data_IF_259115247590
#
_entry.id   IF_259115247590
#
_cell.length_a   1.000
_cell.length_b   1.000
_cell.length_c   1.000
_cell.angle_alpha   90.00
_cell.angle_beta   90.00
_cell.angle_gamma   90.00
#
_symmetry.space_group_name_H-M   'P 1'
#
loop_
_entity.id
_entity.type
_entity.pdbx_description
1 polymer ?
#
# COMPACT_ATOMS: atom_id res chain seq x y z
N UNK A 1 -36.34 40.43 -27.51
CA UNK A 1 -36.06 40.88 -29.11
C UNK A 1 -34.65 41.10 -28.91
N UNK A 2 -34.20 40.23 -29.89
CA UNK A 2 -32.75 40.29 -31.05
C UNK A 2 -32.05 38.92 -30.55
N UNK A 3 -32.39 38.18 -31.58
CA UNK A 3 -31.70 37.72 -32.74
C UNK A 3 -30.55 36.16 -32.26
N UNK A 4 -30.45 35.12 -32.55
CA UNK A 4 -29.70 34.05 -32.63
C UNK A 4 -29.18 34.03 -33.77
N UNK A 5 -27.85 32.73 -33.84
CA UNK A 5 -26.99 32.64 -33.28
C UNK A 5 -25.48 32.51 -34.32
N UNK A 6 -24.38 32.08 -33.52
CA UNK A 6 -23.26 32.37 -34.67
C UNK A 6 -23.16 30.55 -34.62
N UNK A 7 -23.83 29.80 -35.96
CA UNK A 7 -23.12 28.22 -36.01
C UNK A 7 -21.72 28.41 -36.77
N UNK A 8 -20.68 27.98 -35.70
CA UNK A 8 -19.66 27.55 -36.50
C UNK A 8 -19.32 25.75 -36.99
N UNK A 9 -19.02 25.95 -37.95
CA UNK A 9 -18.63 24.59 -38.70
C UNK A 9 -17.07 24.06 -38.49
N UNK A 10 -17.23 23.31 -37.46
CA UNK A 10 -15.39 22.62 -37.64
C UNK A 10 -15.21 21.51 -38.38
N UNK A 11 -14.73 21.43 -39.58
CA UNK A 11 -14.04 21.00 -40.76
C UNK A 11 -13.73 19.55 -39.66
N UNK A 12 -13.90 17.97 -40.59
CA UNK A 12 -13.68 17.04 -40.42
C UNK A 12 -12.46 16.98 -41.18
N UNK A 13 -11.22 16.58 -40.64
CA UNK A 13 -9.85 16.25 -41.53
C UNK A 13 -9.75 14.71 -41.36
N UNK A 14 -10.08 13.97 -42.27
CA UNK A 14 -10.15 12.92 -42.46
C UNK A 14 -8.45 12.55 -42.65
N UNK A 15 -8.14 11.69 -41.98
CA UNK A 15 -6.06 11.86 -41.96
C UNK A 15 -6.15 10.11 -42.71
N UNK A 16 -5.95 9.58 -43.53
CA UNK A 16 -5.64 8.29 -44.46
C UNK A 16 -4.81 7.56 -43.37
N UNK A 17 -5.48 6.15 -43.35
CA UNK A 17 -4.35 5.12 -42.37
C UNK A 17 -3.69 4.37 -43.65
N UNK A 18 -2.37 4.18 -43.42
CA UNK A 18 -1.37 3.30 -44.42
C UNK A 18 -1.19 2.06 -43.33
N UNK A 19 -1.43 0.78 -43.53
CA UNK A 19 -1.02 -0.13 -42.62
C UNK A 19 0.26 -0.90 -43.14
N UNK A 20 1.14 -0.04 -42.54
CA UNK A 20 2.53 -1.08 -42.86
C UNK A 20 2.78 -2.00 -41.78
N UNK A 21 2.55 -3.31 -42.31
CA UNK A 21 2.71 -5.01 -41.94
C UNK A 21 4.17 -5.22 -41.55
N UNK A 22 4.37 -5.05 -40.33
CA UNK A 22 5.79 -5.93 -39.83
C UNK A 22 5.71 -6.48 -38.72
N UNK A 23 5.93 -8.09 -39.90
CA UNK A 23 5.97 -9.41 -39.28
C UNK A 23 7.08 -9.75 -37.97
N UNK A 24 6.75 -8.96 -37.06
CA UNK A 24 7.86 -9.66 -35.53
C UNK A 24 7.37 -10.84 -35.34
N UNK A 25 7.68 -12.18 -35.65
CA UNK A 25 7.90 -13.21 -35.17
C UNK A 25 8.38 -13.19 -33.76
N UNK A 26 8.16 -12.88 -32.56
CA UNK A 26 8.54 -12.75 -31.10
C UNK A 26 8.32 -14.15 -30.68
N UNK A 27 9.34 -15.25 -30.60
CA UNK A 27 9.14 -15.67 -29.89
C UNK A 27 9.36 -16.48 -28.51
N UNK A 28 7.82 -16.33 -27.73
CA UNK A 28 7.64 -16.13 -26.42
C UNK A 28 8.25 -17.39 -25.85
N UNK A 29 9.24 -17.00 -25.58
CA UNK A 29 9.77 -17.89 -23.93
C UNK A 29 8.59 -17.85 -22.91
N UNK A 30 7.60 -18.11 -22.90
CA UNK A 30 6.78 -18.19 -21.64
C UNK A 30 7.96 -19.43 -20.56
N UNK A 31 8.92 -18.12 -19.59
CA UNK A 31 9.43 -18.54 -18.60
C UNK A 31 8.34 -18.67 -17.57
N UNK A 32 7.81 -19.68 -17.54
CA UNK A 32 6.90 -20.04 -16.37
C UNK A 32 7.22 -19.61 -15.21
N UNK A 33 6.82 -18.38 -14.80
CA UNK A 33 6.47 -17.85 -13.13
C UNK A 33 5.96 -19.04 -12.45
N UNK A 34 6.99 -19.37 -11.66
CA UNK A 34 6.61 -20.14 -10.37
C UNK A 34 6.12 -19.87 -9.57
N UNK A 35 4.58 -19.11 -9.81
CA UNK A 35 3.76 -18.66 -8.61
C UNK A 35 4.20 -19.26 -7.60
N UNK A 36 4.80 -18.52 -6.57
CA UNK A 36 4.76 -19.05 -5.20
C UNK A 36 4.18 -19.14 -4.31
N UNK A 37 3.73 -20.98 -4.54
CA UNK A 37 2.78 -21.46 -4.13
C UNK A 37 3.36 -21.46 -2.48
N UNK A 38 2.57 -20.22 -2.08
CA UNK A 38 2.77 -19.32 -0.50
C UNK A 38 1.64 -20.41 0.60
N UNK A 39 2.30 -21.36 1.10
CA UNK A 39 1.68 -22.34 1.90
C UNK A 39 0.62 -22.32 2.88
N UNK A 40 -0.48 -22.49 2.95
CA UNK A 40 -1.29 -21.63 3.79
C UNK A 40 -1.17 -21.87 5.15
N UNK A 41 -1.38 -20.28 5.40
CA UNK A 41 -1.83 -20.16 7.09
C UNK A 41 -2.42 -18.89 6.82
N UNK A 42 -3.40 -18.71 7.18
CA UNK A 42 -4.69 -17.67 7.14
C UNK A 42 -5.63 -17.75 6.18
N UNK A 43 -6.78 -17.72 6.55
CA UNK A 43 -8.09 -17.98 5.24
C UNK A 43 -7.59 -16.19 4.78
N UNK A 44 -6.86 -15.92 3.89
CA UNK A 44 -7.19 -14.66 3.01
C UNK A 44 -7.75 -14.66 2.09
N UNK A 45 -8.95 -13.70 2.02
CA UNK A 45 -9.57 -13.38 0.50
C UNK A 45 -9.11 -12.28 0.26
N UNK A 46 -9.34 -11.84 -1.31
CA UNK A 46 -9.40 -10.57 -1.57
C UNK A 46 -10.79 -9.75 -1.63
N UNK A 47 -11.07 -8.77 -1.40
CA UNK A 47 -12.03 -7.77 -1.46
C UNK A 47 -11.87 -6.32 -2.50
N UNK A 48 -13.03 -5.59 -2.83
CA UNK A 48 -12.88 -4.80 -3.98
C UNK A 48 -12.71 -3.58 -3.46
N UNK A 49 -12.84 -2.21 -3.66
CA UNK A 49 -13.26 -1.30 -3.02
C UNK A 49 -14.74 -0.98 -3.66
N UNK A 50 -15.60 -0.08 -2.70
CA UNK A 50 -17.18 0.14 -2.32
C UNK A 50 -17.33 1.13 -3.77
N UNK A 51 -16.65 1.99 -3.63
CA UNK A 51 -16.53 3.81 -4.36
C UNK A 51 -16.06 2.98 -6.10
N UNK A 52 -16.76 4.02 -6.68
CA UNK A 52 -17.02 4.42 -8.32
C UNK A 52 -15.39 4.50 -8.13
N UNK A 53 -14.65 4.00 -9.42
CA UNK A 53 -13.49 4.16 -10.17
C UNK A 53 -13.87 4.65 -11.44
N UNK A 54 -13.24 5.54 -12.17
CA UNK A 54 -11.90 6.13 -11.58
C UNK A 54 -12.31 7.36 -10.81
N UNK A 55 -11.21 8.04 -9.53
CA UNK A 55 -11.35 8.63 -8.66
C UNK A 55 -10.18 9.68 -8.42
N UNK A 56 -10.69 10.98 -8.06
CA UNK A 56 -9.29 12.28 -7.85
C UNK A 56 -9.49 12.47 -6.20
N UNK A 57 -8.62 12.56 -5.54
CA UNK A 57 -8.59 13.29 -4.24
C UNK A 57 -10.15 14.39 -3.94
N UNK A 58 -9.88 15.12 -5.01
CA UNK A 58 -11.37 16.36 -4.89
C UNK A 58 -12.29 15.62 -5.48
N UNK A 59 -12.67 14.75 -5.64
CA UNK A 59 -14.52 14.26 -6.24
C UNK A 59 -15.22 14.47 -5.12
N UNK A 60 -16.24 15.33 -5.86
CA UNK A 60 -17.08 15.70 -4.76
C UNK A 60 -18.91 14.67 -4.79
N UNK A 61 -18.42 13.75 -5.02
CA UNK A 61 -19.81 12.79 -5.50
C UNK A 61 -20.68 11.95 -4.02
N UNK A 62 -20.32 12.62 -2.68
CA UNK A 62 -20.47 11.95 -1.49
C UNK A 62 -19.86 10.30 -1.20
N UNK A 63 -19.36 10.13 -2.00
CA UNK A 63 -18.63 8.76 -1.70
C UNK A 63 -17.53 8.83 -1.07
N UNK A 64 -16.67 9.86 -0.86
CA UNK A 64 -15.54 10.08 0.07
C UNK A 64 -15.62 11.37 0.72
N UNK A 65 -16.15 11.88 1.74
CA UNK A 65 -15.57 13.78 1.68
C UNK A 65 -13.71 13.70 1.98
N UNK A 66 -14.53 14.99 1.39
CA UNK A 66 -12.66 15.89 1.48
C UNK A 66 -12.36 16.27 3.23
N UNK A 67 -11.37 15.76 3.77
CA UNK A 67 -10.56 16.43 4.91
C UNK A 67 -9.38 16.84 4.66
N UNK A 68 -8.74 17.72 6.04
CA UNK A 68 -8.24 18.59 5.96
C UNK A 68 -6.78 17.71 5.96
N UNK A 69 -5.51 17.51 5.42
CA UNK A 69 -4.07 16.61 5.65
C UNK A 69 -3.71 15.96 7.48
N UNK A 70 -3.94 16.91 8.25
CA UNK A 70 -4.19 16.39 9.57
C UNK A 70 -5.17 15.20 9.30
N UNK A 71 -5.90 14.92 8.68
CA UNK A 71 -6.30 13.45 8.55
C UNK A 71 -5.81 12.35 8.16
N UNK A 72 -5.34 12.50 7.32
CA UNK A 72 -4.79 11.80 6.79
C UNK A 72 -2.91 11.54 7.14
N UNK A 73 -2.76 10.74 8.00
CA UNK A 73 -1.32 10.48 8.89
C UNK A 73 -0.38 10.07 8.17
N UNK A 74 0.78 10.21 8.00
CA UNK A 74 1.76 9.45 6.95
C UNK A 74 2.18 10.27 5.68
N UNK A 75 0.84 11.01 5.26
CA UNK A 75 0.68 11.81 3.86
C UNK A 75 1.61 12.84 4.07
N UNK A 76 2.67 12.65 3.04
CA UNK A 76 3.57 13.96 2.84
C UNK A 76 2.99 14.89 2.44
N UNK A 77 3.03 16.24 3.00
CA UNK A 77 3.12 18.14 2.25
C UNK A 77 2.91 17.78 0.96
N UNK A 78 2.01 18.55 0.24
CA UNK A 78 1.90 18.28 -1.08
C UNK A 78 1.81 17.31 -1.97
N UNK A 79 0.98 16.09 -1.17
CA UNK A 79 0.78 14.93 -1.50
C UNK A 79 -1.19 14.63 -1.73
N UNK A 80 -1.75 13.90 -2.27
CA UNK A 80 -3.08 13.45 -2.19
C UNK A 80 -3.00 12.52 -0.98
N UNK A 81 -3.88 12.34 0.03
CA UNK A 81 -3.92 11.27 0.86
C UNK A 81 -5.08 10.84 0.94
N UNK A 82 -5.17 9.36 1.04
CA UNK A 82 -6.17 8.41 0.85
C UNK A 82 -6.48 7.40 1.98
N UNK A 83 -7.64 7.39 2.69
CA UNK A 83 -7.42 7.01 3.95
C UNK A 83 -8.82 5.62 3.84
N UNK A 84 -8.53 4.46 3.44
CA UNK A 84 -9.45 3.30 3.04
C UNK A 84 -9.04 2.36 4.80
N UNK A 85 -10.50 2.21 4.98
CA UNK A 85 -11.19 1.06 6.29
C UNK A 85 -11.82 0.18 5.89
N UNK A 86 -11.36 -1.04 6.55
CA UNK A 86 -12.13 -2.39 6.60
C UNK A 86 -13.47 -2.02 7.46
N UNK A 87 -14.94 -2.01 7.35
CA UNK A 87 -16.07 -2.41 7.96
C UNK A 87 -16.01 -3.29 9.01
N UNK A 88 -16.65 -3.20 9.81
CA UNK A 88 -16.82 -4.33 11.28
C UNK A 88 -15.60 -4.64 12.28
N UNK A 89 -15.73 -5.21 12.64
CA UNK A 89 -14.38 -5.77 13.78
C UNK A 89 -13.65 -6.97 13.29
N UNK A 90 -14.19 -7.96 13.13
CA UNK A 90 -13.42 -9.14 12.50
C UNK A 90 -12.53 -9.39 11.33
N UNK A 91 -12.20 -8.53 10.82
CA UNK A 91 -11.34 -8.10 9.48
C UNK A 91 -10.25 -7.58 9.79
N UNK A 92 -9.07 -7.99 9.17
CA UNK A 92 -8.00 -6.85 9.28
C UNK A 92 -7.38 -7.02 7.83
N UNK A 93 -6.79 -6.11 7.33
CA UNK A 93 -6.37 -5.52 6.06
C UNK A 93 -4.40 -6.69 6.52
N UNK A 94 -4.50 -7.13 5.03
CA UNK A 94 -2.88 -8.02 4.74
C UNK A 94 -2.30 -7.34 3.86
N UNK A 95 -2.63 -6.88 3.10
CA UNK A 95 -2.48 -6.43 1.58
C UNK A 95 -3.26 -5.37 1.57
N UNK A 96 -2.76 -3.99 0.48
CA UNK A 96 -3.75 -3.37 0.38
C UNK A 96 -2.72 -2.58 -1.47
N UNK A 97 -3.92 -3.22 -2.48
CA UNK A 97 -2.66 -3.04 -3.76
C UNK A 97 -3.57 -1.75 -4.78
N UNK A 98 -2.76 -0.45 -4.72
CA UNK A 98 -3.46 0.87 -5.32
C UNK A 98 -2.70 1.14 -6.54
N UNK A 99 -3.92 1.14 -7.50
CA UNK A 99 -2.94 1.95 -8.79
C UNK A 99 -3.89 3.19 -8.96
N UNK A 100 -2.81 4.51 -9.51
CA UNK A 100 -3.10 5.68 -10.06
C UNK A 100 -2.89 6.16 -11.14
N UNK A 101 -3.44 6.79 -11.61
CA UNK A 101 -2.77 7.38 -12.88
C UNK A 101 -2.45 9.54 -12.85
N UNK A 102 -1.77 10.07 -13.09
CA UNK A 102 -0.59 9.04 -12.94
C UNK A 102 -0.17 8.81 -11.54
N UNK A 103 1.01 7.57 -11.52
CA UNK A 103 1.29 6.98 -10.66
C UNK A 103 1.65 4.94 -10.28
N UNK A 104 1.05 4.87 -11.17
CA UNK A 104 0.78 3.24 -11.37
C UNK A 104 0.78 2.51 -9.82
N UNK A 105 1.51 1.51 -10.09
CA UNK A 105 0.49 0.36 -8.59
C UNK A 105 1.56 0.72 -7.61
N UNK A 106 1.02 0.86 -6.53
CA UNK A 106 1.54 0.66 -4.80
C UNK A 106 0.80 -0.48 -4.14
N UNK A 107 2.30 -1.16 -3.64
CA UNK A 107 1.68 -2.28 -2.71
C UNK A 107 2.04 -1.42 -1.07
N UNK A 108 0.86 -1.85 -0.19
CA UNK A 108 1.10 -1.23 1.10
C UNK A 108 0.77 -2.59 1.93
N UNK A 109 1.80 -2.78 2.82
CA UNK A 109 1.81 -3.94 3.98
C UNK A 109 1.99 -3.09 5.75
N UNK A 110 2.11 -2.06 5.66
CA UNK A 110 1.81 -0.80 7.00
C UNK A 110 0.37 -0.60 6.89
N UNK A 111 0.09 -0.93 8.43
CA UNK A 111 -2.04 -0.23 8.88
C UNK A 111 -1.48 0.15 10.15
N UNK A 112 -3.14 0.76 10.11
CA UNK A 112 -2.36 1.38 11.48
C UNK A 112 -2.15 2.70 11.51
N UNK A 113 -2.82 4.03 12.03
CA UNK A 113 -3.17 3.37 13.84
C UNK A 113 -4.44 3.72 12.96
N UNK A 114 -5.44 3.27 14.12
CA UNK A 114 -5.52 2.85 15.86
C UNK A 114 -5.17 1.19 15.59
N UNK A 115 -5.54 0.87 14.54
CA UNK A 115 -5.29 -0.98 13.85
C UNK A 115 -5.10 -1.30 13.06
N UNK A 116 -5.10 -2.67 11.98
CA UNK A 116 -5.17 -3.04 11.05
C UNK A 116 -6.24 -2.59 9.63
N UNK A 117 -7.22 -1.80 10.66
CA UNK A 117 -8.46 -2.15 9.73
C UNK A 117 -7.86 0.00 8.70
N UNK A 118 -7.13 0.27 8.89
CA UNK A 118 -6.96 1.57 8.60
C UNK A 118 -5.83 1.73 7.61
N UNK A 119 -5.67 2.31 6.28
CA UNK A 119 -4.75 1.82 5.26
C UNK A 119 -4.25 3.47 4.68
N UNK A 120 -3.48 3.77 4.92
CA UNK A 120 -3.39 5.46 4.74
C UNK A 120 -2.46 5.65 3.37
N UNK A 121 -2.09 5.95 2.44
CA UNK A 121 -1.84 6.25 0.71
C UNK A 121 -1.51 7.04 0.68
N UNK A 122 -0.39 7.67 -0.15
CA UNK A 122 -0.26 8.92 -1.16
C UNK A 122 -0.55 8.95 -2.68
N UNK A 123 -0.61 10.19 -3.26
CA UNK A 123 -0.58 10.07 -4.56
C UNK A 123 -0.26 11.33 -4.66
N UNK A 124 0.41 11.70 -6.02
CA UNK A 124 0.83 13.15 -6.92
C UNK A 124 -0.69 13.54 -6.65
N UNK A 125 -0.58 14.95 -6.40
CA UNK A 125 -1.85 15.96 -6.42
C UNK A 125 -2.43 16.01 -7.75
N UNK A 126 -3.68 15.22 -7.71
CA UNK A 126 -4.72 15.28 -8.90
C UNK A 126 -4.87 13.59 -9.59
N UNK A 127 -3.73 12.93 -8.89
CA UNK A 127 -4.17 11.82 -9.51
C UNK A 127 -5.22 11.05 -9.22
N UNK A 128 -5.75 10.05 -10.65
CA UNK A 128 -6.42 9.82 -10.55
C UNK A 128 -6.31 7.77 -9.62
N UNK A 129 -7.18 7.83 -8.49
CA UNK A 129 -7.61 6.64 -8.17
C UNK A 129 -7.93 5.34 -9.18
N UNK A 130 -7.53 4.65 -10.35
CA UNK A 130 -8.16 3.72 -11.09
C UNK A 130 -8.53 2.13 -10.74
N UNK A 131 -7.62 1.71 -10.08
CA UNK A 131 -8.17 0.34 -8.60
C UNK A 131 -7.43 0.51 -7.57
N UNK A 132 -8.44 -0.02 -6.50
CA UNK A 132 -8.22 -0.46 -5.14
C UNK A 132 -8.30 -1.96 -4.57
N UNK A 133 -7.79 -2.72 -4.68
CA UNK A 133 -7.86 -4.46 -4.37
C UNK A 133 -7.45 -4.64 -2.86
N UNK A 134 -7.88 -5.12 -2.23
CA UNK A 134 -7.10 -5.14 -0.68
C UNK A 134 -7.54 -6.86 -0.12
N UNK A 135 -6.02 -7.64 0.00
CA UNK A 135 -6.08 -9.02 0.99
C UNK A 135 -6.50 -8.64 2.35
N UNK A 136 -7.50 -9.77 2.67
CA UNK A 136 -7.78 -9.47 4.33
C UNK A 136 -7.78 -10.67 4.68
N UNK A 137 -7.52 -10.97 6.10
CA UNK A 137 -7.95 -12.17 6.90
C UNK A 137 -9.06 -11.74 7.97
N UNK A 138 -9.67 -12.75 8.34
CA UNK A 138 -10.86 -12.93 9.24
C UNK A 138 -11.96 -12.55 8.77
N UNK A 139 -13.03 -12.92 9.20
CA UNK A 139 -14.75 -13.08 9.02
C UNK A 139 -15.12 -13.00 7.40
N UNK A 140 -15.93 -12.53 6.74
CA UNK A 140 -16.45 -12.77 5.74
C UNK A 140 -17.06 -10.96 5.37
N UNK A 141 -16.11 -10.55 4.16
CA UNK A 141 -16.07 -9.19 3.30
C UNK A 141 -16.30 -9.35 1.88
N UNK A 142 -17.40 -8.53 1.62
CA UNK A 142 -17.19 -8.47 0.02
C UNK A 142 -16.38 -7.10 -0.65
N UNK A 143 -16.60 -5.87 0.57
CA UNK A 143 -16.15 -4.81 0.14
C UNK A 143 -15.56 -3.75 0.86
N UNK A 144 -14.31 -3.25 0.57
CA UNK A 144 -13.93 -2.25 1.67
C UNK A 144 -14.62 -0.81 1.11
N UNK A 145 -13.90 0.40 2.04
CA UNK A 145 -14.47 1.54 1.88
C UNK A 145 -13.24 2.56 2.02
N UNK A 146 -13.23 3.39 1.17
CA UNK A 146 -12.93 4.53 1.18
C UNK A 146 -13.48 5.96 2.20
N UNK A 147 -12.78 5.75 3.35
CA UNK A 147 -13.63 6.71 4.01
C UNK A 147 -13.74 8.30 4.18
N UNK A 148 -12.07 8.61 3.74
CA UNK A 148 -12.04 10.15 3.17
C UNK A 148 -10.82 10.13 2.32
N UNK A 149 -10.76 11.52 1.35
CA UNK A 149 -9.77 11.58 1.01
C UNK A 149 -9.06 12.91 1.63
N UNK A 150 -7.53 13.57 1.64
CA UNK A 150 -7.32 14.72 1.86
C UNK A 150 -6.39 15.30 0.49
N UNK A 151 -6.67 16.51 -0.26
CA UNK A 151 -6.26 16.99 -0.98
C UNK A 151 -5.09 17.14 -0.72
N UNK A 152 -4.48 17.54 -1.67
CA UNK A 152 -3.15 18.45 -1.14
C UNK A 152 -3.19 19.74 -1.11
N UNK A 153 -3.20 20.34 -0.07
CA UNK A 153 -3.30 22.16 -0.36
C UNK A 153 -3.01 22.66 -1.90
N UNK A 154 -4.15 23.87 -1.86
CA UNK A 154 -4.27 24.62 -3.15
C UNK A 154 -2.47 24.92 -3.12
N UNK A 155 -1.89 24.99 -4.42
CA UNK A 155 -1.05 25.68 -4.70
C UNK A 155 0.38 24.51 -5.45
N UNK A 156 0.07 23.22 -5.34
CA UNK A 156 1.01 22.32 -5.38
C UNK A 156 0.73 21.89 -6.87
N UNK A 157 0.79 22.83 -7.87
CA UNK A 157 0.16 22.10 -9.32
C UNK A 157 0.39 21.30 -9.27
N UNK A 158 -0.03 20.51 -10.36
CA UNK A 158 0.56 18.67 -10.39
C UNK A 158 1.74 19.28 -11.63
N UNK A 159 2.64 18.36 -10.86
CA UNK A 159 3.96 18.34 -11.83
C UNK A 159 3.88 17.61 -13.33
N UNK A 160 3.43 18.26 -13.95
CA UNK A 160 3.62 18.22 -15.39
C UNK A 160 5.25 18.05 -15.63
N UNK A 161 5.73 16.97 -14.43
CA UNK A 161 7.18 16.19 -15.09
C UNK A 161 6.89 16.16 -16.09
N UNK A 162 7.29 17.47 -17.58
CA UNK A 162 7.36 16.96 -18.46
C UNK A 162 8.94 15.98 -18.23
N UNK A 163 9.02 14.92 -19.06
CA UNK A 163 10.07 14.47 -18.89
C UNK A 163 11.02 14.96 -19.80
N UNK A 164 12.04 15.10 -18.95
CA UNK A 164 13.08 16.39 -19.10
C UNK A 164 13.79 15.56 -20.36
N UNK A 165 13.69 16.47 -21.20
CA UNK A 165 14.74 15.49 -22.67
C UNK A 165 16.19 15.11 -22.21
N UNK A 166 15.80 13.76 -22.85
CA UNK A 166 17.06 12.52 -22.26
C UNK A 166 18.46 13.46 -22.91
N UNK A 167 19.56 13.60 -22.06
CA UNK A 167 20.33 14.13 -21.96
C UNK A 167 21.04 12.68 -22.51
N UNK A 168 21.85 13.25 -23.84
CA UNK A 168 22.70 12.21 -23.83
C UNK A 168 23.97 12.29 -22.63
N UNK A 169 24.18 10.41 -22.56
CA UNK A 169 25.61 10.41 -21.92
C UNK A 169 26.91 10.81 -22.81
N UNK A 170 27.10 11.92 -22.52
CA UNK A 170 28.54 12.11 -23.19
C UNK A 170 29.32 11.51 -22.28
N UNK A 171 30.20 10.15 -22.75
CA UNK A 171 31.14 9.69 -22.07
C UNK A 171 32.18 10.63 -21.98
N UNK A 172 32.90 11.05 -21.04
CA UNK A 172 34.49 11.21 -20.69
C UNK A 172 34.99 11.01 -19.54
N UNK A 173 36.13 9.94 -19.50
CA UNK A 173 36.73 9.83 -18.06
C UNK A 173 37.67 11.18 -17.93
N UNK A 174 37.48 10.70 -16.67
CA UNK A 174 38.75 10.83 -15.98
C UNK A 174 38.92 10.79 -14.84
N UNK A 175 39.67 9.47 -13.89
CA UNK A 175 40.04 9.22 -12.39
C UNK A 175 41.03 10.54 -11.95
N UNK A 176 40.77 10.69 -10.58
CA UNK A 176 41.66 10.91 -9.39
C UNK A 176 41.03 10.53 -8.18
N UNK A 177 41.75 9.81 -7.49
CA UNK A 177 41.60 9.07 -6.42
C UNK A 177 42.42 10.30 -4.97
N UNK A 178 42.52 10.15 -4.13
CA UNK A 178 41.46 10.70 -2.87
C UNK A 178 41.80 11.76 -2.22
N UNK A 179 41.15 12.34 -0.87
CA UNK A 179 41.71 13.37 -0.02
C UNK A 179 40.35 12.87 1.41
N UNK A 180 41.78 12.87 2.17
CA UNK A 180 41.11 12.35 3.65
C UNK A 180 40.63 13.78 4.21
N UNK A 181 39.87 13.85 4.90
CA UNK A 181 39.38 14.93 6.09
C UNK A 181 38.51 14.26 6.99
N UNK A 182 39.51 14.01 8.15
CA UNK A 182 39.04 13.62 9.28
C UNK A 182 38.26 14.60 10.19
N UNK A 183 37.24 14.96 10.49
CA UNK A 183 37.05 16.07 11.70
C UNK A 183 35.75 15.46 12.96
N UNK A 184 36.82 15.44 13.68
CA UNK A 184 36.13 14.99 15.11
C UNK A 184 34.49 15.30 15.69
N UNK A 185 33.82 14.75 16.99
CA UNK A 185 32.90 14.64 17.98
C UNK A 185 32.50 16.40 18.21
N UNK A 186 31.07 16.34 18.48
CA UNK A 186 30.83 17.69 19.34
C UNK A 186 29.61 17.11 20.06
N UNK A 187 29.90 16.88 21.69
CA UNK A 187 28.91 16.74 22.54
C UNK A 187 28.25 18.01 22.68
N UNK A 188 26.89 18.01 22.92
CA UNK A 188 26.45 18.65 23.51
C UNK A 188 24.90 18.45 24.06
N UNK A 189 24.52 17.36 25.43
CA UNK A 189 23.84 18.05 26.50
C UNK A 189 22.01 18.66 25.94
N UNK A 190 21.36 18.29 26.33
CA UNK A 190 19.89 18.75 27.69
C UNK A 190 18.78 17.98 27.52
N UNK A 191 18.62 17.13 28.76
CA UNK A 191 17.80 16.28 29.79
C UNK A 191 17.48 17.86 30.40
N UNK A 192 16.70 17.88 31.27
CA UNK A 192 15.09 17.52 31.43
C UNK A 192 13.88 18.60 31.67
N UNK A 193 12.65 18.77 31.61
CA UNK A 193 11.42 18.51 31.70
C UNK A 193 9.91 18.39 31.54
N UNK A 194 9.45 17.96 31.73
CA UNK A 194 9.10 17.80 33.44
C UNK A 194 7.98 18.82 33.70
N UNK A 195 6.60 18.57 33.20
CA UNK A 195 5.27 19.23 33.32
C UNK A 195 4.51 18.34 33.67
N UNK A 196 3.85 17.94 34.86
CA UNK A 196 2.68 17.31 35.32
C UNK A 196 1.68 18.12 35.09
N UNK A 197 -0.09 18.34 34.99
CA UNK A 197 -1.03 18.75 35.78
C UNK A 197 -1.81 17.69 36.18
N UNK A 198 -2.25 17.56 37.49
CA UNK A 198 -3.19 16.80 38.17
C UNK A 198 -4.49 17.86 37.88
N UNK A 199 -5.64 16.82 37.34
CA UNK A 199 -7.38 17.25 36.83
C UNK A 199 -7.69 16.22 37.45
N UNK A 200 -8.68 16.25 38.61
CA UNK A 200 -9.35 15.92 39.41
C UNK A 200 -10.66 16.24 39.26
N UNK A 201 -11.23 15.34 38.60
CA UNK A 201 -13.14 15.66 38.59
C UNK A 201 -13.81 14.68 39.15
N UNK A 202 -14.58 14.47 39.95
CA UNK A 202 -15.20 13.69 40.87
C UNK A 202 -16.82 13.91 40.22
N UNK A 203 -17.53 12.45 40.61
CA UNK A 203 -18.73 11.99 40.18
C UNK A 203 -19.14 11.67 39.42
N UNK A 204 -20.08 10.44 39.96
CA UNK A 204 -20.42 9.86 41.22
C UNK A 204 -22.08 9.48 40.64
N UNK A 205 -21.96 7.97 39.74
CA UNK A 205 -23.80 7.24 39.93
C UNK A 205 -23.70 6.32 39.52
N UNK A 206 -23.07 4.78 40.82
CA UNK A 206 -23.84 3.95 40.93
C UNK A 206 -25.50 3.38 40.21
N UNK A 207 -25.88 2.34 40.16
CA UNK A 207 -25.54 0.96 40.69
C UNK A 207 -25.85 -0.42 39.22
N UNK A 208 -25.17 -1.60 40.13
CA UNK A 208 -25.68 -2.61 40.14
C UNK A 208 -26.14 -3.36 38.82
N UNK A 209 -25.58 -4.49 38.33
CA UNK A 209 -26.17 -5.73 38.52
C UNK A 209 -24.56 -6.55 38.40
N UNK A 210 -24.80 -7.73 39.47
CA UNK A 210 -23.88 -9.11 39.59
C UNK A 210 -23.97 -10.11 38.70
N UNK A 211 -23.11 -10.82 38.49
CA UNK A 211 -23.19 -12.51 38.00
C UNK A 211 -21.68 -12.94 38.50
N UNK A 212 -21.68 -13.60 38.88
CA UNK A 212 -20.52 -14.49 39.35
C UNK A 212 -20.31 -15.70 39.32
N UNK A 213 -18.90 -15.70 39.14
CA UNK A 213 -18.18 -17.25 38.70
C UNK A 213 -17.76 -17.32 37.60
N UNK A 214 -16.66 -18.00 37.44
CA UNK A 214 -15.53 -19.06 37.42
C UNK A 214 -14.39 -19.09 37.17
N UNK A 215 -13.34 -19.53 38.55
CA UNK A 215 -12.27 -19.62 38.41
C UNK A 215 -11.49 -21.45 38.26
N UNK A 216 -10.60 -21.64 37.71
CA UNK A 216 -9.82 -22.51 38.04
C UNK A 216 -8.47 -22.50 37.39
N UNK A 217 -7.28 -22.98 37.67
CA UNK A 217 -5.78 -22.48 37.46
C UNK A 217 -4.97 -23.60 36.97
N UNK A 218 -3.27 -23.28 36.32
CA UNK A 218 -2.22 -23.45 36.21
C UNK A 218 -0.92 -22.87 35.60
N UNK A 219 -0.20 -22.82 36.11
CA UNK A 219 1.29 -22.75 36.33
C UNK A 219 1.53 -23.33 35.14
N UNK A 220 2.71 -22.78 34.29
CA UNK A 220 3.71 -21.88 35.06
C UNK A 220 5.12 -21.81 34.55
N UNK A 221 6.13 -20.70 34.46
CA UNK A 221 7.08 -20.91 33.87
C UNK A 221 7.34 -19.91 32.69
N UNK A 222 8.22 -19.01 32.38
CA UNK A 222 9.45 -19.03 33.39
C UNK A 222 10.46 -18.37 32.24
N UNK A 223 10.56 -17.38 31.54
CA UNK A 223 11.51 -16.48 31.43
C UNK A 223 11.62 -16.66 29.76
N UNK A 224 12.04 -15.50 29.44
CA UNK A 224 12.91 -14.73 27.97
C UNK A 224 12.18 -15.02 27.03
N UNK A 225 12.42 -13.72 26.38
CA UNK A 225 12.41 -13.13 25.16
C UNK A 225 11.14 -12.77 24.36
N UNK A 226 10.98 -12.05 23.25
CA UNK A 226 9.87 -11.30 23.05
C UNK A 226 9.40 -12.60 22.53
N UNK A 227 8.04 -13.41 22.47
CA UNK A 227 7.67 -14.39 21.22
C UNK A 227 7.17 -13.51 20.21
N UNK A 228 8.06 -12.97 19.66
CA UNK A 228 7.65 -13.14 17.97
C UNK A 228 6.59 -14.42 17.43
N UNK A 229 5.74 -14.61 17.15
CA UNK A 229 5.04 -15.63 16.14
C UNK A 229 5.62 -15.99 15.69
N UNK A 230 6.73 -16.78 15.50
CA UNK A 230 7.02 -17.50 14.45
C UNK A 230 7.37 -19.39 14.36
N UNK A 231 6.05 -19.58 15.16
CA UNK A 231 6.40 -21.13 15.80
C UNK A 231 5.64 -22.17 15.08
N UNK A 232 5.97 -21.65 13.23
CA UNK A 232 5.84 -22.43 12.70
C UNK A 232 6.83 -23.57 12.74
N UNK A 233 6.88 -24.85 12.26
CA UNK A 233 7.42 -25.78 12.80
C UNK A 233 8.72 -25.64 11.33
N UNK A 234 9.82 -24.95 11.44
CA UNK A 234 10.92 -24.71 10.71
C UNK A 234 11.49 -25.91 10.05
N UNK A 235 11.57 -27.24 11.16
CA UNK A 235 11.58 -28.81 10.37
C UNK A 235 10.88 -29.31 9.32
N UNK A 236 9.14 -28.81 9.66
CA UNK A 236 8.13 -29.35 8.40
C UNK A 236 8.56 -28.71 7.18
N UNK A 237 8.64 -27.16 7.02
CA UNK A 237 9.41 -26.29 5.87
C UNK A 237 10.66 -26.85 5.18
N UNK A 238 11.73 -27.13 6.18
CA UNK A 238 12.71 -27.82 5.18
C UNK A 238 12.49 -29.51 4.89
N UNK A 239 12.04 -30.37 5.30
CA UNK A 239 11.55 -31.33 4.68
C UNK A 239 10.59 -31.27 3.62
N UNK A 240 9.39 -30.65 3.56
CA UNK A 240 8.89 -30.48 2.19
C UNK A 240 9.84 -29.54 1.28
N UNK A 241 10.51 -28.86 1.65
CA UNK A 241 11.48 -27.99 0.75
C UNK A 241 12.06 -29.04 -0.03
N UNK A 242 13.05 -29.94 0.64
CA UNK A 242 14.20 -31.13 0.66
C UNK A 242 13.56 -32.32 -0.52
N UNK A 243 12.10 -32.23 0.13
CA UNK A 243 11.55 -33.39 -0.99
C UNK A 243 11.49 -32.77 -2.04
N UNK A 244 10.63 -31.85 -2.21
CA UNK A 244 10.28 -31.15 -3.74
C UNK A 244 11.73 -31.08 -4.25
N UNK A 245 12.92 -30.69 -3.84
CA UNK A 245 14.06 -30.80 -4.35
C UNK A 245 14.64 -31.99 -5.45
N UNK A 246 14.56 -33.61 -4.51
CA UNK A 246 14.72 -34.45 -4.38
C UNK A 246 13.76 -35.01 -5.86
N UNK A 247 12.63 -34.81 -6.07
CA UNK A 247 11.76 -34.91 -6.70
C UNK A 247 11.61 -34.12 -8.65
N UNK A 248 12.01 -33.06 -8.17
CA UNK A 248 12.60 -32.10 -9.68
C UNK A 248 13.42 -32.78 -9.54
N UNK A 249 14.77 -33.33 -8.66
CA UNK A 249 15.98 -33.19 -9.59
C UNK A 249 15.87 -34.79 -9.79
N UNK A 250 14.75 -35.95 -9.21
CA UNK A 250 14.84 -37.44 -10.14
C UNK A 250 14.29 -37.53 -11.19
N UNK A 251 13.16 -35.80 -11.73
CA UNK A 251 12.53 -35.62 -13.04
C UNK A 251 12.96 -35.11 -13.97
N UNK A 252 14.72 -34.55 -13.89
CA UNK A 252 15.19 -34.02 -14.35
C UNK A 252 16.37 -35.16 -15.35
N UNK A 253 16.84 -35.77 -14.48
CA UNK A 253 18.19 -37.23 -14.51
C UNK A 253 16.96 -37.88 -15.06
N UNK A 254 15.87 -38.45 -15.31
CA UNK A 254 15.24 -39.32 -15.84
C UNK A 254 15.05 -38.73 -17.41
N UNK A 255 14.75 -37.62 -17.51
CA UNK A 255 14.41 -37.02 -18.82
C UNK A 255 15.56 -37.05 -19.59
N UNK A 256 16.95 -36.62 -18.81
CA UNK A 256 18.25 -37.11 -19.96
C UNK A 256 18.44 -38.71 -20.33
N UNK A 257 17.65 -39.54 -19.24
CA UNK A 257 18.15 -40.91 -20.02
C UNK A 257 17.57 -41.70 -21.13
N UNK A 258 16.13 -40.59 -21.28
CA UNK A 258 15.26 -41.17 -22.69
C UNK A 258 16.00 -40.41 -23.70
#
# INVERSE_FOLDING_TARGET
MRTLPRVGAFVAAASAALPVAVPLASLLLVAGAAAPAFASTDDTYTVQLRQDLPRTSTTDDGGAPQESSDQCPGVPAGQDGWHFVLPGNSTDFVKLTVTFEPGGQQVVTDFGPPSDKHAYVASAPGAELTSAVAEVSGGDLELFNLSHTCPAADGTTPGTDTPGASVEPTASASQESPDDTVTEPGDTVTEPGGEEPAGAVSGGASPSASVASSSSPGQGGGGDLAETGSGAPVGLLAAAAAALLAAGGYLVFRRRKA
#
